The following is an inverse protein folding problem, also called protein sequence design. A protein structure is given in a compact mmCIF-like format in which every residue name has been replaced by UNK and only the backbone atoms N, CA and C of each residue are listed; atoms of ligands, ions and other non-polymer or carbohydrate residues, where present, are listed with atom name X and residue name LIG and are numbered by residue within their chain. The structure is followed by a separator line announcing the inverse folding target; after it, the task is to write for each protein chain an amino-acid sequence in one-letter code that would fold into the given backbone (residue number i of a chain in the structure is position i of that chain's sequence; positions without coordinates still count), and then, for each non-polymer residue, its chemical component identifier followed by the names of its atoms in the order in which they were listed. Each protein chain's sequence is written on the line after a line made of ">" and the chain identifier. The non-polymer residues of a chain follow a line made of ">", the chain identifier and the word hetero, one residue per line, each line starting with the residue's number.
data_IF_301286880846
#
_entry.id   IF_301286880846
#
_cell.length_a   1.000
_cell.length_b   1.000
_cell.length_c   1.000
_cell.angle_alpha   90.00
_cell.angle_beta   90.00
_cell.angle_gamma   90.00
#
_symmetry.space_group_name_H-M   'P 1'
#
loop_
_entity.id
_entity.type
_entity.pdbx_description
1 polymer ?
#
# COMPACT_ATOMS: atom_id res chain seq x y z
N UNK A 1 -9.39 -21.71 -19.61
CA UNK A 1 -9.67 -20.47 -20.29
C UNK A 1 -10.75 -20.07 -19.73
N UNK A 2 -12.14 -20.70 -19.36
CA UNK A 2 -13.63 -20.65 -19.17
C UNK A 2 -13.42 -20.21 -17.65
N UNK A 3 -12.37 -20.83 -16.95
CA UNK A 3 -12.61 -20.62 -15.51
C UNK A 3 -12.01 -19.51 -14.93
N UNK A 4 -11.33 -18.41 -15.18
CA UNK A 4 -11.14 -17.61 -14.69
C UNK A 4 -11.86 -16.31 -14.85
N UNK A 5 -13.00 -16.31 -15.82
CA UNK A 5 -13.93 -15.22 -15.98
C UNK A 5 -15.36 -15.59 -15.06
N UNK A 6 -15.23 -16.64 -14.53
CA UNK A 6 -16.45 -17.17 -13.66
C UNK A 6 -16.17 -16.76 -11.69
N UNK A 7 -14.93 -16.45 -11.19
CA UNK A 7 -14.70 -15.80 -10.19
C UNK A 7 -14.84 -14.50 -9.83
N UNK A 8 -14.83 -13.86 -10.70
CA UNK A 8 -15.29 -12.28 -10.56
C UNK A 8 -16.62 -12.02 -10.25
N UNK A 9 -17.27 -12.75 -11.63
CA UNK A 9 -18.83 -12.66 -11.38
C UNK A 9 -19.47 -13.42 -10.10
N UNK A 10 -18.87 -14.25 -8.95
CA UNK A 10 -19.53 -14.37 -7.82
C UNK A 10 -19.81 -13.04 -6.96
N UNK A 11 -18.82 -12.59 -6.86
CA UNK A 11 -18.91 -11.86 -5.76
C UNK A 11 -19.37 -10.57 -5.61
N UNK A 12 -20.26 -10.08 -6.81
CA UNK A 12 -20.83 -8.67 -7.14
C UNK A 12 -22.50 -9.53 -7.12
N UNK A 13 -22.73 -10.26 -6.64
CA UNK A 13 -24.28 -10.84 -6.56
C UNK A 13 -25.05 -10.44 -4.95
N UNK A 14 -24.16 -10.13 -4.30
CA UNK A 14 -24.38 -10.06 -3.10
C UNK A 14 -25.22 -8.59 -2.44
N UNK A 15 -25.24 -7.17 -3.48
CA UNK A 15 -26.00 -6.32 -3.00
C UNK A 15 -26.51 -5.60 -4.10
N UNK A 16 -26.95 -6.21 -5.17
CA UNK A 16 -28.42 -5.83 -6.01
C UNK A 16 -29.52 -7.29 -5.86
N UNK A 17 -30.23 -7.18 -4.90
CA UNK A 17 -31.61 -7.83 -5.14
C UNK A 17 -32.06 -8.42 -5.90
N UNK A 18 -31.63 -9.30 -7.20
CA UNK A 18 -31.90 -9.80 -8.03
C UNK A 18 -32.02 -11.29 -7.88
N UNK A 19 -33.37 -11.49 -7.18
CA UNK A 19 -33.91 -13.15 -7.07
C UNK A 19 -33.84 -14.48 -8.10
N UNK A 20 -33.14 -14.76 -7.25
CA UNK A 20 -32.74 -16.58 -7.76
C UNK A 20 -33.63 -16.87 -9.08
N UNK A 21 -32.41 -16.97 -10.14
CA UNK A 21 -32.75 -17.78 -11.33
C UNK A 21 -31.67 -18.67 -11.36
N UNK A 22 -32.19 -19.85 -11.70
CA UNK A 22 -31.21 -21.14 -11.73
C UNK A 22 -30.44 -20.65 -12.73
N UNK A 23 -29.21 -20.88 -12.83
CA UNK A 23 -28.36 -21.75 -13.39
C UNK A 23 -28.62 -23.17 -14.12
N UNK A 24 -29.23 -22.58 -14.99
CA UNK A 24 -29.18 -23.83 -15.90
C UNK A 24 -28.01 -23.93 -16.53
N UNK A 25 -27.04 -25.24 -16.14
CA UNK A 25 -26.36 -25.86 -17.22
C UNK A 25 -27.08 -26.22 -17.95
N UNK A 26 -26.51 -25.67 -19.25
CA UNK A 26 -27.24 -26.05 -21.00
C UNK A 26 -26.44 -27.33 -21.26
N UNK A 27 -26.57 -28.20 -21.02
CA UNK A 27 -26.28 -29.53 -21.60
C UNK A 27 -26.45 -29.47 -22.79
N UNK A 28 -25.31 -29.41 -23.69
CA UNK A 28 -25.65 -29.20 -24.77
C UNK A 28 -24.89 -30.87 -25.10
N UNK A 29 -25.95 -31.69 -25.62
CA UNK A 29 -25.93 -32.93 -25.97
C UNK A 29 -25.21 -32.97 -27.17
N UNK A 30 -23.25 -33.46 -26.98
CA UNK A 30 -22.82 -33.86 -27.62
C UNK A 30 -22.91 -35.04 -28.54
N UNK A 31 -23.57 -35.18 -29.62
CA UNK A 31 -23.87 -35.78 -30.79
C UNK A 31 -22.52 -35.43 -31.78
N UNK A 32 -21.86 -35.94 -31.06
CA UNK A 32 -19.96 -35.82 -32.03
C UNK A 32 -19.49 -37.16 -31.89
N UNK A 33 -19.83 -38.00 -32.52
CA UNK A 33 -18.81 -39.15 -32.36
C UNK A 33 -17.58 -39.33 -32.31
N UNK A 34 -17.07 -38.04 -31.48
CA UNK A 34 -15.52 -38.19 -31.19
C UNK A 34 -15.29 -39.68 -30.17
N UNK A 35 -14.08 -40.18 -30.84
CA UNK A 35 -13.29 -41.16 -29.75
C UNK A 35 -12.86 -40.81 -28.99
N UNK A 36 -13.73 -40.90 -27.90
CA UNK A 36 -12.82 -40.88 -26.37
C UNK A 36 -12.63 -42.21 -25.46
N UNK A 37 -11.24 -41.67 -24.80
CA UNK A 37 -10.75 -43.44 -24.23
C UNK A 37 -10.70 -43.31 -23.28
N UNK A 38 -11.20 -42.12 -22.25
CA UNK A 38 -11.51 -41.62 -21.25
C UNK A 38 -12.85 -41.73 -20.64
N UNK A 39 -13.37 -42.32 -19.58
CA UNK A 39 -14.84 -42.35 -19.44
C UNK A 39 -14.63 -41.49 -17.74
N UNK A 40 -16.06 -41.10 -17.45
CA UNK A 40 -16.13 -40.31 -16.08
C UNK A 40 -15.44 -40.61 -14.82
N UNK A 41 -16.02 -42.20 -14.97
CA UNK A 41 -15.08 -42.82 -13.93
C UNK A 41 -14.08 -43.17 -13.48
N UNK A 42 -13.14 -43.19 -14.67
CA UNK A 42 -11.81 -43.67 -14.63
C UNK A 42 -11.15 -42.33 -14.68
N UNK A 43 -11.95 -41.48 -14.57
CA UNK A 43 -11.14 -39.80 -14.28
C UNK A 43 -11.22 -39.15 -12.87
N UNK A 44 -12.49 -40.06 -12.25
CA UNK A 44 -12.95 -39.54 -10.91
C UNK A 44 -12.11 -38.66 -10.11
N UNK A 45 -10.96 -39.56 -9.35
CA UNK A 45 -10.06 -39.48 -8.30
C UNK A 45 -8.71 -38.45 -9.12
N UNK A 46 -8.97 -38.18 -10.15
CA UNK A 46 -7.83 -37.18 -10.77
C UNK A 46 -9.28 -35.68 -10.59
N UNK A 47 -9.80 -35.60 -11.02
CA UNK A 47 -11.23 -34.63 -10.90
C UNK A 47 -11.10 -33.98 -9.78
N UNK A 48 -11.17 -35.15 -8.85
CA UNK A 48 -11.42 -34.69 -6.85
C UNK A 48 -10.15 -34.55 -6.67
N UNK A 49 -8.77 -34.77 -7.00
CA UNK A 49 -7.44 -34.35 -6.17
C UNK A 49 -8.08 -32.69 -6.96
N UNK A 50 -7.56 -31.99 -8.28
CA UNK A 50 -8.03 -31.13 -8.91
C UNK A 50 -8.99 -30.01 -8.25
N UNK A 51 -9.64 -30.63 -8.04
CA UNK A 51 -11.08 -29.83 -7.43
C UNK A 51 -10.37 -29.43 -6.17
N UNK A 52 -10.14 -30.21 -5.05
CA UNK A 52 -9.14 -29.58 -4.22
C UNK A 52 -8.21 -29.02 -3.87
N UNK A 53 -7.33 -29.23 -4.89
CA UNK A 53 -5.85 -28.21 -5.16
C UNK A 53 -6.54 -27.06 -5.96
N UNK A 54 -7.17 -26.80 -6.77
CA UNK A 54 -7.75 -25.35 -7.11
C UNK A 54 -8.67 -24.61 -6.21
N UNK A 55 -9.70 -25.34 -5.49
CA UNK A 55 -10.23 -24.92 -4.27
C UNK A 55 -9.17 -23.64 -3.06
N UNK A 56 -8.08 -24.71 -2.75
CA UNK A 56 -7.25 -24.69 -1.78
C UNK A 56 -5.95 -23.37 -2.57
N UNK A 57 -5.74 -23.53 -4.02
CA UNK A 57 -5.05 -22.46 -4.69
C UNK A 57 -5.82 -21.02 -4.74
N UNK A 58 -7.21 -21.07 -5.38
CA UNK A 58 -8.49 -19.94 -4.85
C UNK A 58 -8.12 -19.00 -3.58
N UNK A 59 -8.53 -20.13 -2.76
CA UNK A 59 -8.43 -20.01 -1.39
C UNK A 59 -6.94 -19.07 -0.77
N UNK A 60 -5.63 -18.93 -1.20
CA UNK A 60 -5.02 -18.83 -0.86
C UNK A 60 -4.21 -17.23 -1.99
N UNK A 61 -4.65 -17.24 -3.08
CA UNK A 61 -4.79 -16.45 -4.39
C UNK A 61 -5.70 -16.08 -4.90
N UNK A 62 -6.95 -14.92 -3.72
CA UNK A 62 -8.44 -14.53 -4.17
C UNK A 62 -8.14 -13.60 -5.25
N UNK A 63 -7.08 -13.12 -5.85
CA UNK A 63 -6.48 -12.03 -6.33
C UNK A 63 -6.70 -10.95 -6.05
N UNK A 64 -6.78 -9.66 -6.70
CA UNK A 64 -6.15 -8.07 -6.37
C UNK A 64 -7.54 -7.94 -6.06
N UNK A 65 -7.72 -6.96 -4.52
CA UNK A 65 -8.68 -6.35 -4.03
C UNK A 65 -9.23 -4.99 -4.92
N UNK A 66 -10.40 -4.96 -4.78
CA UNK A 66 -11.42 -4.09 -5.55
C UNK A 66 -11.54 -2.64 -4.16
N UNK A 67 -10.92 -2.83 -3.33
CA UNK A 67 -10.88 -1.96 -2.54
C UNK A 67 -9.85 -0.94 -2.73
N UNK A 68 -10.03 0.60 -2.08
CA UNK A 68 -9.25 1.31 -2.31
C UNK A 68 -8.13 1.27 -1.27
N UNK A 69 -7.02 1.27 -2.29
CA UNK A 69 -5.37 1.20 -1.48
C UNK A 69 -5.31 2.77 -1.65
N UNK A 70 -4.44 3.23 -0.27
CA UNK A 70 -3.78 4.42 -0.12
C UNK A 70 -2.95 4.77 -1.13
N UNK A 71 -2.58 5.65 -1.65
CA UNK A 71 -1.67 6.10 -2.61
C UNK A 71 0.00 6.46 -1.93
N UNK A 72 -0.19 6.55 -0.25
CA UNK A 72 1.07 7.03 0.68
C UNK A 72 0.58 6.62 2.00
N UNK A 73 1.80 6.44 2.92
CA UNK A 73 1.92 6.54 3.89
C UNK A 73 2.09 7.26 4.26
N UNK A 74 2.21 8.12 5.51
CA UNK A 74 2.92 9.17 6.46
C UNK A 74 3.27 9.04 8.05
N UNK A 75 4.43 8.51 8.21
CA UNK A 75 5.01 8.13 9.43
C UNK A 75 4.92 9.60 10.18
N UNK A 76 4.28 9.69 11.64
CA UNK A 76 4.60 10.66 12.58
C UNK A 76 4.76 10.17 14.00
N UNK A 77 5.65 10.71 14.61
CA UNK A 77 6.22 10.19 16.32
C UNK A 77 5.00 10.32 16.99
N UNK A 78 4.41 9.20 17.82
CA UNK A 78 3.30 9.32 18.80
C UNK A 78 3.31 10.66 19.55
N UNK A 79 4.16 11.23 19.93
CA UNK A 79 4.63 12.11 20.82
C UNK A 79 4.54 13.48 20.04
N UNK A 80 4.24 13.70 18.88
CA UNK A 80 3.44 14.53 17.82
C UNK A 80 2.37 14.84 17.56
N UNK A 81 1.79 13.67 17.71
CA UNK A 81 0.53 13.15 16.98
C UNK A 81 -0.82 13.84 17.45
N UNK A 82 -1.73 14.39 16.87
CA UNK A 82 -2.79 15.09 17.30
C UNK A 82 -4.13 15.06 16.14
N UNK A 83 -5.23 14.37 16.43
CA UNK A 83 -6.30 14.60 15.96
C UNK A 83 -6.54 15.51 14.96
N UNK A 84 -5.56 16.51 14.32
CA UNK A 84 -5.57 17.81 13.76
C UNK A 84 -4.14 17.19 12.35
N UNK A 85 -2.98 16.49 13.28
CA UNK A 85 -2.07 16.62 12.19
C UNK A 85 -2.32 16.47 10.90
N UNK A 86 -3.32 15.60 10.45
CA UNK A 86 -3.52 15.11 8.95
C UNK A 86 -3.79 16.67 8.04
N UNK A 87 -4.06 17.40 8.67
CA UNK A 87 -4.70 18.79 8.16
C UNK A 87 -3.82 19.67 8.09
N UNK A 88 -2.86 19.81 9.41
CA UNK A 88 -1.81 20.74 9.99
C UNK A 88 -0.55 20.40 8.08
N UNK A 89 -0.64 19.34 8.34
CA UNK A 89 0.23 18.29 7.20
C UNK A 89 -0.19 19.06 6.08
N UNK A 90 -1.65 18.89 5.66
CA UNK A 90 -1.89 19.67 4.19
C UNK A 90 -1.89 20.56 4.08
N UNK A 91 -1.87 21.09 5.22
CA UNK A 91 -2.18 23.02 4.92
C UNK A 91 -0.40 23.18 4.52
N UNK A 92 0.80 22.34 5.46
CA UNK A 92 2.15 22.86 4.90
C UNK A 92 2.65 22.35 3.99
N UNK A 93 1.59 21.13 3.24
CA UNK A 93 2.19 20.95 1.82
C UNK A 93 1.50 22.04 0.63
N UNK A 94 0.22 22.59 0.94
CA UNK A 94 0.00 23.60 -0.02
C UNK A 94 0.74 24.87 -0.17
N UNK A 95 1.11 25.60 1.34
CA UNK A 95 2.01 26.43 1.60
C UNK A 95 3.53 26.17 0.63
N UNK A 96 4.19 24.70 0.83
CA UNK A 96 5.31 24.48 0.07
C UNK A 96 5.22 24.99 -1.53
N UNK A 97 4.05 23.87 -1.69
CA UNK A 97 3.36 24.07 -3.50
C UNK A 97 3.44 25.69 -3.51
N UNK A 98 2.31 26.61 -3.28
CA UNK A 98 2.58 27.68 -3.40
C UNK A 98 3.96 28.79 -3.24
N UNK A 99 4.71 28.24 -2.45
CA UNK A 99 5.82 28.71 -2.32
C UNK A 99 6.92 28.88 -3.62
N UNK A 100 6.77 27.36 -4.12
CA UNK A 100 7.86 27.09 -4.79
C UNK A 100 7.38 26.81 -6.49
N UNK A 101 6.08 26.52 -6.73
CA UNK A 101 5.48 26.46 -7.83
C UNK A 101 4.62 26.75 -7.69
N UNK A 102 4.38 28.29 -7.69
CA UNK A 102 2.83 29.26 -7.64
C UNK A 102 1.45 28.64 -9.11
N UNK A 103 2.02 27.62 -10.14
CA UNK A 103 1.35 28.03 -10.73
C UNK A 103 1.51 26.58 -11.55
N UNK A 104 1.06 26.25 -12.29
CA UNK A 104 1.35 25.19 -13.02
C UNK A 104 2.75 25.28 -13.99
N UNK A 105 2.72 25.83 -14.86
CA UNK A 105 3.85 25.90 -15.56
C UNK A 105 4.96 25.62 -14.89
N UNK A 106 5.59 26.31 -13.62
CA UNK A 106 6.34 26.38 -12.74
C UNK A 106 6.55 24.90 -12.34
N UNK A 107 5.73 24.60 -11.72
CA UNK A 107 5.01 22.88 -11.52
C UNK A 107 5.65 21.48 -12.30
N UNK A 108 5.24 21.93 -13.33
CA UNK A 108 5.24 20.72 -14.42
C UNK A 108 7.29 20.99 -15.05
N UNK A 109 7.61 22.42 -14.77
CA UNK A 109 8.94 22.15 -15.00
C UNK A 109 10.07 22.32 -14.12
N UNK A 110 9.63 22.00 -12.54
CA UNK A 110 10.28 21.45 -11.51
C UNK A 110 10.75 19.82 -11.65
N UNK A 111 9.09 19.48 -12.19
CA UNK A 111 9.01 17.56 -11.95
C UNK A 111 9.56 17.29 -13.73
N UNK A 112 9.65 18.08 -14.56
CA UNK A 112 9.52 17.50 -16.19
C UNK A 112 8.13 16.80 -16.56
N UNK A 113 6.95 17.45 -15.84
CA UNK A 113 6.01 17.00 -16.39
C UNK A 113 5.62 17.54 -17.84
N UNK A 114 4.57 16.69 -18.44
CA UNK A 114 4.17 16.64 -19.96
C UNK A 114 3.31 18.46 -19.94
N UNK A 115 3.45 19.04 -20.44
CA UNK A 115 2.85 20.55 -20.89
C UNK A 115 1.25 20.25 -21.29
N UNK A 116 0.97 19.15 -21.91
CA UNK A 116 -0.26 19.24 -22.16
C UNK A 116 -1.53 18.75 -20.68
N UNK A 117 -0.25 18.11 -19.73
CA UNK A 117 -1.57 17.98 -18.64
C UNK A 117 -0.89 19.09 -17.13
N UNK A 118 -0.09 19.63 -17.62
CA UNK A 118 0.35 20.50 -16.56
C UNK A 118 -0.45 21.00 -16.00
N UNK A 119 -1.75 22.22 -16.19
CA UNK A 119 -2.82 22.19 -15.59
C UNK A 119 -3.76 21.88 -14.82
N UNK A 120 -3.99 20.25 -15.72
CA UNK A 120 -5.10 19.12 -15.26
C UNK A 120 -4.39 18.85 -13.56
N UNK A 121 -3.25 18.54 -14.18
CA UNK A 121 -2.93 17.82 -13.05
C UNK A 121 -2.31 18.60 -11.76
N UNK A 122 -2.26 20.24 -12.37
CA UNK A 122 -1.85 20.97 -11.06
C UNK A 122 -3.28 21.18 -10.23
N UNK A 123 -4.40 21.49 -10.60
CA UNK A 123 -5.61 21.53 -10.40
C UNK A 123 -6.33 20.40 -9.10
N UNK A 124 -5.63 19.02 -9.58
CA UNK A 124 -6.04 18.29 -9.56
C UNK A 124 -5.32 17.66 -8.00
N UNK A 125 -4.07 18.52 -8.12
CA UNK A 125 -3.04 18.25 -7.26
C UNK A 125 -3.40 19.20 -5.30
N UNK A 126 -3.67 20.43 -6.23
CA UNK A 126 -4.41 21.44 -5.23
C UNK A 126 -5.72 21.06 -5.00
N UNK A 127 -6.27 20.45 -5.16
CA UNK A 127 -7.93 20.04 -4.86
C UNK A 127 -7.90 18.55 -3.63
N UNK A 128 -6.76 18.18 -4.21
CA UNK A 128 -6.27 16.82 -3.41
C UNK A 128 -5.96 17.25 -2.04
N UNK A 129 -4.73 18.26 -2.19
CA UNK A 129 -4.34 18.70 -1.02
C UNK A 129 -5.23 19.34 0.24
N UNK A 130 -6.21 19.89 -0.38
CA UNK A 130 -7.29 20.81 0.24
C UNK A 130 -8.31 19.66 0.75
N UNK A 131 -8.49 18.66 0.06
CA UNK A 131 -9.75 17.63 0.36
C UNK A 131 -8.60 16.49 1.37
N UNK A 132 -8.09 16.04 1.05
CA UNK A 132 -7.59 14.82 2.00
C UNK A 132 -6.15 14.59 1.36
N UNK A 133 -5.07 15.50 2.03
CA UNK A 133 -3.64 15.43 1.96
C UNK A 133 -3.16 14.27 2.69
N UNK A 134 -3.36 13.55 3.22
CA UNK A 134 -3.07 13.01 3.88
C UNK A 134 -3.60 11.43 3.86
N UNK A 135 -3.80 10.03 2.87
CA UNK A 135 -4.59 9.20 2.92
C UNK A 135 -4.17 8.23 3.82
N UNK A 136 -3.24 7.98 4.29
CA UNK A 136 -2.61 7.10 5.73
C UNK A 136 -1.77 7.75 6.32
N UNK A 137 -1.72 7.05 7.65
CA UNK A 137 -1.15 7.81 8.33
C UNK A 137 -0.64 6.91 9.58
N UNK A 138 0.78 6.45 9.61
CA UNK A 138 0.93 5.63 11.19
C UNK A 138 1.48 6.79 12.15
N UNK A 139 0.94 6.26 13.16
CA UNK A 139 1.12 6.80 14.33
C UNK A 139 2.44 6.30 15.08
N UNK A 140 3.47 6.60 15.30
CA UNK A 140 5.21 6.05 15.98
C UNK A 140 5.70 5.79 16.75
N UNK A 141 5.77 4.78 17.35
CA UNK A 141 6.42 4.42 18.03
C UNK A 141 7.69 3.54 18.07
N UNK A 142 8.55 3.88 17.18
CA UNK A 142 9.29 3.19 16.51
C UNK A 142 10.50 4.51 16.23
N UNK A 143 11.01 4.36 15.13
CA UNK A 143 12.04 5.55 14.59
C UNK A 143 11.51 7.04 15.08
N UNK A 144 10.23 6.78 14.48
CA UNK A 144 9.72 8.15 14.59
C UNK A 144 9.70 9.14 16.11
N UNK A 145 9.63 7.92 16.75
CA UNK A 145 9.34 8.41 18.39
C UNK A 145 10.77 8.24 18.78
N UNK A 146 11.75 7.11 18.64
CA UNK A 146 12.89 6.79 19.39
C UNK A 146 12.72 5.95 20.77
N UNK A 147 14.25 6.25 21.64
CA UNK A 147 14.19 5.65 22.81
C UNK A 147 14.10 7.10 23.84
N UNK A 148 12.89 6.42 24.79
CA UNK A 148 12.62 7.56 25.60
C UNK A 148 12.03 6.31 27.11
N UNK A 149 12.01 6.87 28.04
CA UNK A 149 11.72 6.21 28.92
C UNK A 149 10.35 5.41 29.40
N UNK A 150 9.83 4.80 29.63
CA UNK A 150 8.94 3.71 29.35
C UNK A 150 7.51 4.30 29.69
N UNK A 151 7.57 5.44 31.08
CA UNK A 151 6.78 5.93 31.70
C UNK A 151 6.33 6.92 30.72
N UNK A 152 7.16 7.67 29.81
CA UNK A 152 6.79 8.47 28.57
C UNK A 152 5.80 8.19 27.75
N UNK A 153 6.71 6.54 27.41
CA UNK A 153 5.82 6.06 26.24
C UNK A 153 4.35 5.19 26.75
N UNK A 154 4.35 5.03 27.52
CA UNK A 154 2.61 4.68 28.56
C UNK A 154 1.86 5.59 28.37
N UNK A 155 2.59 7.16 28.44
CA UNK A 155 1.82 8.46 28.57
C UNK A 155 1.27 8.56 26.93
N UNK A 156 2.11 8.64 26.25
CA UNK A 156 1.71 9.22 24.37
C UNK A 156 1.20 7.86 24.40
N UNK A 157 1.28 6.51 24.71
CA UNK A 157 0.24 5.48 23.78
C UNK A 157 -0.95 5.88 24.53
N UNK A 158 -1.10 6.13 25.80
CA UNK A 158 -2.55 7.04 26.00
C UNK A 158 -2.52 8.29 25.15
N UNK A 159 -1.98 9.38 25.28
CA UNK A 159 -2.69 10.44 24.54
C UNK A 159 -2.41 10.29 22.83
N UNK A 160 -2.24 9.41 22.34
CA UNK A 160 -2.26 9.14 20.99
C UNK A 160 -3.50 8.38 20.83
N UNK A 161 -3.93 7.67 21.35
CA UNK A 161 -4.77 7.25 21.34
C UNK A 161 -5.95 7.77 21.80
N UNK A 162 -6.66 8.64 22.41
CA UNK A 162 -7.28 9.81 22.91
C UNK A 162 -7.49 10.79 21.71
N UNK A 163 -6.46 11.06 21.30
CA UNK A 163 -6.12 11.98 20.16
C UNK A 163 -6.84 11.37 18.83
N UNK A 164 -7.20 9.84 18.78
CA UNK A 164 -7.28 8.76 17.57
C UNK A 164 -8.74 8.94 17.50
N UNK A 165 -9.06 8.80 18.98
CA UNK A 165 -10.65 8.62 19.35
C UNK A 165 -11.77 9.97 18.97
N UNK A 166 -10.98 11.12 19.70
CA UNK A 166 -11.14 12.41 19.56
C UNK A 166 -10.96 12.93 17.80
N UNK A 167 -9.88 12.49 17.13
CA UNK A 167 -10.37 12.45 15.54
C UNK A 167 -11.20 11.80 14.75
N UNK A 168 -11.52 10.82 15.13
CA UNK A 168 -12.63 9.62 14.91
C UNK A 168 -14.19 10.52 14.76
N UNK A 169 -14.65 10.80 15.93
CA UNK A 169 -15.92 11.18 16.57
C UNK A 169 -15.79 12.76 15.64
N UNK A 170 -14.75 13.49 15.35
CA UNK A 170 -15.21 14.73 14.44
C UNK A 170 -14.73 14.42 12.92
N UNK A 171 -14.39 13.32 12.97
CA UNK A 171 -13.52 13.24 11.01
C UNK A 171 -12.77 13.88 10.52
N UNK A 172 -11.81 13.67 11.50
CA UNK A 172 -10.50 14.52 11.49
C UNK A 172 -9.25 13.94 11.07
N UNK A 173 -8.98 12.54 11.15
CA UNK A 173 -8.53 11.70 10.92
C UNK A 173 -8.43 11.26 9.28
N UNK A 174 -6.91 10.83 8.94
CA UNK A 174 -7.09 9.84 7.94
C UNK A 174 -8.19 8.99 7.58
N UNK A 175 -7.87 8.15 6.35
CA UNK A 175 -9.30 7.64 5.76
C UNK A 175 -8.48 5.76 6.12
N UNK A 176 -7.14 6.16 6.47
CA UNK A 176 -6.22 4.64 6.85
C UNK A 176 -5.74 5.29 7.87
N UNK A 177 -5.93 4.71 8.99
CA UNK A 177 -4.80 4.73 10.06
C UNK A 177 -4.49 3.82 11.18
N UNK A 178 -3.32 4.01 11.94
CA UNK A 178 -2.71 3.25 12.63
C UNK A 178 -1.50 3.20 12.72
N UNK A 179 -1.00 2.52 14.06
CA UNK A 179 0.07 2.50 14.72
C UNK A 179 1.28 1.20 14.71
N UNK A 180 2.29 2.25 14.26
CA UNK A 180 3.62 0.88 14.28
C UNK A 180 4.15 1.45 15.44
N UNK A 181 4.35 0.08 16.19
CA UNK A 181 4.51 -0.38 17.68
C UNK A 181 6.47 -0.95 17.65
N UNK A 182 7.18 -0.98 18.25
CA UNK A 182 8.46 -0.94 18.45
C UNK A 182 8.67 -2.73 17.82
N UNK A 183 9.61 -3.06 17.48
CA UNK A 183 9.98 -4.21 16.65
C UNK A 183 9.91 -5.37 18.35
N UNK A 184 10.02 -6.97 17.58
CA UNK A 184 10.08 -8.26 18.92
C UNK A 184 11.46 -8.25 19.07
N UNK A 185 12.09 -7.62 19.40
CA UNK A 185 13.79 -8.20 19.70
C UNK A 185 13.41 -8.41 21.05
N UNK A 186 14.97 -9.12 21.88
CA UNK A 186 14.78 -9.57 22.96
C UNK A 186 14.18 -8.43 23.99
N UNK A 187 15.03 -7.14 23.46
CA UNK A 187 14.88 -5.86 24.42
C UNK A 187 13.75 -5.05 24.59
N UNK A 188 12.71 -5.13 23.43
CA UNK A 188 12.25 -4.43 22.71
C UNK A 188 10.44 -4.74 22.95
N UNK A 189 10.46 -6.69 23.04
CA UNK A 189 9.29 -7.12 23.23
C UNK A 189 7.75 -6.94 23.87
N UNK A 190 8.96 -6.71 25.41
CA UNK A 190 7.57 -6.36 26.52
C UNK A 190 7.18 -4.98 26.69
N UNK A 191 8.10 -3.91 26.04
CA UNK A 191 7.86 -2.72 26.03
C UNK A 191 6.52 -2.67 24.87
N UNK A 192 6.78 -3.27 23.33
CA UNK A 192 6.05 -3.36 22.37
C UNK A 192 4.80 -3.59 23.03
N UNK A 193 4.30 -4.46 23.49
CA UNK A 193 3.53 -5.37 24.35
C UNK A 193 2.78 -4.59 24.91
N UNK A 194 3.10 -3.57 25.73
CA UNK A 194 2.90 -2.58 26.63
C UNK A 194 2.39 -1.29 26.02
N UNK A 195 2.71 -0.84 24.99
CA UNK A 195 2.27 0.33 24.19
C UNK A 195 0.96 -0.23 23.78
N UNK A 196 1.01 -1.12 22.90
CA UNK A 196 -0.05 -2.00 21.92
C UNK A 196 -1.40 -2.13 22.69
N UNK A 197 -1.42 -2.71 23.92
CA UNK A 197 -2.32 -2.80 24.61
C UNK A 197 -2.71 -1.56 25.49
N UNK A 198 -1.91 -0.59 26.25
CA UNK A 198 -2.25 0.71 26.46
C UNK A 198 -3.42 1.73 25.71
N UNK A 199 -2.52 1.72 24.02
CA UNK A 199 -2.69 2.05 22.83
C UNK A 199 -4.63 1.84 22.45
N UNK A 200 -4.66 0.32 22.42
CA UNK A 200 -5.95 -0.16 21.98
C UNK A 200 -7.43 -0.24 23.07
N UNK A 201 -6.16 -0.50 24.40
CA UNK A 201 -7.69 -0.44 25.23
C UNK A 201 -8.06 0.93 25.40
N UNK A 202 -7.16 1.98 25.49
CA UNK A 202 -7.59 3.26 25.09
C UNK A 202 -8.37 3.87 24.70
N UNK A 203 -8.01 3.27 23.28
CA UNK A 203 -8.78 3.70 22.16
C UNK A 203 -10.56 3.36 22.33
N UNK A 204 -10.34 1.86 22.14
CA UNK A 204 -11.70 1.04 22.52
C UNK A 204 -12.58 1.70 23.77
N UNK A 205 -12.14 1.92 24.68
CA UNK A 205 -13.04 2.55 25.91
C UNK A 205 -13.53 4.13 25.21
N UNK A 206 -12.74 4.53 24.31
CA UNK A 206 -13.13 5.87 24.10
C UNK A 206 -14.26 5.56 23.04
N UNK A 207 -14.07 4.95 22.01
CA UNK A 207 -14.78 4.61 21.49
C UNK A 207 -16.37 3.30 21.40
N UNK A 208 -15.87 3.20 22.55
CA UNK A 208 -17.17 1.82 22.36
C UNK A 208 -16.55 0.68 21.87
N UNK A 209 -15.80 0.25 21.90
CA UNK A 209 -14.62 -0.95 21.14
C UNK A 209 -15.10 -0.88 19.60
N UNK A 210 -15.36 0.47 19.28
CA UNK A 210 -15.59 0.58 17.39
C UNK A 210 -13.94 1.18 17.66
N UNK A 211 -12.87 0.50 16.06
CA UNK A 211 -12.26 1.05 15.59
C UNK A 211 -12.16 2.11 14.30
N UNK A 212 -11.68 2.79 13.65
CA UNK A 212 -11.57 3.85 13.03
C UNK A 212 -11.41 2.59 11.72
N UNK A 213 -12.15 3.41 10.64
CA UNK A 213 -12.40 2.31 9.50
C UNK A 213 -10.39 2.22 9.17
N UNK A 214 -10.17 0.97 8.62
CA UNK A 214 -8.79 0.79 8.14
C UNK A 214 -7.08 0.81 9.26
N UNK A 215 -8.36 0.34 10.61
CA UNK A 215 -7.34 0.64 11.43
C UNK A 215 -6.45 -0.47 10.89
N UNK A 216 -4.84 -0.30 11.59
CA UNK A 216 -3.70 -1.65 11.53
C UNK A 216 -2.64 -1.05 12.41
N UNK A 217 -2.53 -2.65 12.75
CA UNK A 217 -0.64 -2.41 13.79
C UNK A 217 0.56 -2.62 12.30
N UNK A 218 1.53 -2.17 12.64
CA UNK A 218 2.36 -2.33 11.49
C UNK A 218 3.87 -2.86 12.61
N UNK A 219 4.11 -3.98 12.40
CA UNK A 219 5.72 -4.74 13.20
C UNK A 219 6.28 -4.57 12.07
N UNK A 220 7.59 -3.76 12.34
CA UNK A 220 8.91 -3.14 12.37
C UNK A 220 9.78 -4.45 12.40
N UNK A 221 11.01 -4.17 11.79
CA UNK A 221 11.95 -5.26 11.79
C UNK A 221 11.87 -6.82 11.49
N UNK A 222 10.93 -7.02 11.14
CA UNK A 222 10.78 -9.13 11.24
C UNK A 222 11.72 -9.34 10.28
N UNK A 223 12.21 -10.57 11.39
CA UNK A 223 13.23 -11.29 11.09
C UNK A 223 12.45 -13.11 10.99
N UNK A 224 11.40 -13.28 11.74
CA UNK A 224 11.38 -14.71 11.36
C UNK A 224 9.62 -14.53 11.81
N UNK A 225 8.99 -15.63 11.09
CA UNK A 225 7.55 -15.90 11.56
C UNK A 225 6.77 -15.69 12.47
N UNK A 226 7.78 -16.23 13.90
CA UNK A 226 7.55 -16.79 15.37
C UNK A 226 7.21 -15.05 15.64
N UNK A 227 7.46 -13.90 15.21
CA UNK A 227 7.45 -12.56 15.35
C UNK A 227 6.07 -12.44 15.27
N UNK A 228 5.99 -12.73 13.86
CA UNK A 228 4.41 -12.29 13.50
C UNK A 228 3.24 -13.03 13.73
N UNK A 229 3.50 -14.25 14.40
CA UNK A 229 2.55 -15.14 15.07
C UNK A 229 2.44 -14.37 16.39
N UNK A 230 3.30 -14.49 17.15
CA UNK A 230 3.21 -13.67 18.96
C UNK A 230 2.24 -12.02 18.62
N UNK A 231 2.17 -11.53 17.37
CA UNK A 231 1.38 -10.58 17.52
C UNK A 231 -0.27 -10.85 16.70
N UNK A 232 -0.51 -12.08 15.96
CA UNK A 232 -1.47 -12.65 16.22
C UNK A 232 -2.14 -13.13 17.23
N UNK A 233 -1.29 -13.99 18.05
CA UNK A 233 -1.64 -14.17 19.33
C UNK A 233 -2.00 -13.17 20.79
N UNK A 234 -1.18 -12.02 20.65
CA UNK A 234 -1.75 -10.81 20.78
C UNK A 234 -2.76 -10.51 20.81
N UNK A 235 -3.30 -10.60 19.61
CA UNK A 235 -4.91 -10.04 19.00
C UNK A 235 -5.79 -10.91 19.31
N UNK A 236 -5.58 -11.93 19.34
CA UNK A 236 -6.69 -13.14 19.98
C UNK A 236 -6.90 -13.49 21.11
N UNK A 237 -6.09 -12.24 22.26
CA UNK A 237 -6.09 -12.07 23.69
C UNK A 237 -6.72 -10.64 23.47
N UNK A 238 -6.23 -9.87 22.80
CA UNK A 238 -7.16 -8.84 23.17
C UNK A 238 -8.22 -8.27 22.96
N UNK A 239 -8.70 -8.74 21.25
CA UNK A 239 -10.13 -9.01 20.88
C UNK A 239 -11.10 -9.35 21.72
N UNK A 240 -11.10 -10.12 22.40
CA UNK A 240 -12.18 -10.36 23.20
C UNK A 240 -12.36 -9.65 24.83
N UNK A 241 -11.22 -9.50 24.67
CA UNK A 241 -10.91 -8.45 26.08
C UNK A 241 -11.51 -7.21 26.15
N UNK A 242 -11.49 -6.46 24.99
CA UNK A 242 -11.76 -5.29 24.59
C UNK A 242 -13.32 -5.12 24.39
N UNK A 243 -13.81 -6.55 23.24
CA UNK A 243 -15.43 -6.67 22.94
C UNK A 243 -15.50 -6.13 21.62
N UNK A 244 -14.28 -6.78 21.17
CA UNK A 244 -13.81 -6.77 19.85
C UNK A 244 -14.22 -7.66 19.03
N UNK A 245 -14.64 -7.75 17.18
CA UNK A 245 -14.80 -8.93 16.74
C UNK A 245 -13.78 -9.73 16.38
N UNK A 246 -14.00 -10.79 16.14
CA UNK A 246 -12.83 -11.48 15.71
C UNK A 246 -11.73 -11.76 14.25
N UNK A 247 -10.71 -11.59 14.63
CA UNK A 247 -9.77 -10.92 12.89
C UNK A 247 -10.24 -9.37 12.83
N UNK A 248 -10.75 -8.81 13.84
CA UNK A 248 -10.90 -7.32 13.54
C UNK A 248 -9.28 -6.26 13.56
N UNK A 249 -8.38 -6.92 14.43
CA UNK A 249 -7.19 -6.03 14.34
C UNK A 249 -6.32 -6.73 12.82
N UNK A 250 -5.98 -5.75 12.38
CA UNK A 250 -4.99 -6.21 10.86
C UNK A 250 -3.82 -5.63 10.97
N UNK A 251 -2.83 -6.61 10.76
CA UNK A 251 -1.61 -6.64 10.76
C UNK A 251 -0.99 -5.87 9.39
N UNK A 252 -0.09 -4.91 9.50
CA UNK A 252 0.80 -4.70 7.74
C UNK A 252 2.14 -4.69 8.91
N UNK A 253 3.45 -5.23 7.87
CA UNK A 253 4.06 -5.69 8.13
C UNK A 253 5.59 -4.86 7.67
N UNK A 254 6.01 -4.50 7.98
CA UNK A 254 7.72 -3.58 7.21
C UNK A 254 8.38 -4.96 6.80
N UNK A 255 8.67 -4.61 5.78
CA UNK A 255 9.85 -5.66 5.11
C UNK A 255 10.73 -4.67 4.51
N UNK A 256 12.37 -5.02 5.64
CA UNK A 256 13.56 -4.18 5.87
C UNK A 256 14.72 -4.67 6.40
N UNK A 257 14.35 -6.20 6.22
CA UNK A 257 15.54 -7.14 6.91
C UNK A 257 15.42 -7.29 5.81
N UNK A 258 16.98 -8.53 5.92
CA UNK A 258 17.80 -9.16 4.34
C UNK A 258 17.04 -10.99 4.92
N UNK A 259 16.75 -10.93 6.43
CA UNK A 259 16.06 -12.03 6.96
C UNK A 259 14.09 -12.45 6.45
N UNK A 260 13.30 -11.05 6.59
CA UNK A 260 12.33 -11.47 6.11
C UNK A 260 12.52 -11.35 4.40
N UNK A 261 13.46 -11.25 3.70
CA UNK A 261 13.36 -11.48 2.09
C UNK A 261 13.23 -13.06 1.78
N UNK A 262 14.92 -13.32 2.41
CA UNK A 262 15.51 -15.08 2.14
C UNK A 262 15.68 -15.66 4.03
N UNK A 263 15.00 -16.88 4.30
CA UNK A 263 15.59 -17.36 5.65
C UNK A 263 16.84 -17.96 5.45
N UNK A 264 16.94 -18.24 6.65
CA UNK A 264 18.67 -19.20 6.67
C UNK A 264 18.69 -20.41 5.95
N UNK A 265 17.52 -21.20 5.03
CA UNK A 265 17.83 -22.28 3.97
C UNK A 265 17.44 -21.85 2.97
N UNK A 266 17.48 -20.27 2.93
CA UNK A 266 17.60 -19.84 1.24
C UNK A 266 16.79 -19.90 0.45
N UNK A 267 15.68 -20.17 1.25
CA UNK A 267 13.51 -20.04 0.77
C UNK A 267 13.44 -18.47 1.17
N UNK A 268 12.26 -18.08 -0.21
CA UNK A 268 11.43 -16.84 0.50
C UNK A 268 11.16 -16.71 1.49
N UNK A 269 10.99 -15.61 2.55
CA UNK A 269 10.43 -15.99 3.96
C UNK A 269 9.15 -15.68 4.12
N UNK A 270 8.84 -14.37 3.05
CA UNK A 270 7.32 -14.41 2.39
C UNK A 270 6.21 -14.49 3.26
N UNK A 271 6.08 -15.94 2.45
CA UNK A 271 4.89 -16.71 2.24
C UNK A 271 4.59 -17.37 3.61
N UNK A 272 5.61 -17.49 4.47
CA UNK A 272 5.67 -17.93 5.70
C UNK A 272 5.89 -16.84 6.66
N UNK A 273 5.97 -15.56 6.76
CA UNK A 273 5.23 -14.23 7.32
C UNK A 273 4.04 -14.37 7.13
N UNK A 274 3.50 -14.57 6.33
CA UNK A 274 1.76 -13.97 5.86
C UNK A 274 1.13 -15.21 6.54
N UNK A 275 1.64 -16.27 6.14
CA UNK A 275 0.94 -17.85 6.80
C UNK A 275 1.39 -17.49 8.86
N UNK A 276 1.64 -17.11 9.16
CA UNK A 276 2.08 -16.71 10.43
C UNK A 276 1.22 -15.75 11.09
N UNK A 277 0.39 -14.95 10.43
CA UNK A 277 -0.42 -13.60 10.07
C UNK A 277 -1.71 -14.21 10.39
N UNK A 278 -2.20 -15.39 9.76
CA UNK A 278 -3.38 -16.39 9.88
C UNK A 278 -4.05 -15.60 9.43
N UNK A 279 -4.21 -14.72 8.16
CA UNK A 279 -4.99 -13.70 7.45
C UNK A 279 -5.34 -12.55 8.11
N UNK A 280 -4.57 -12.11 9.67
CA UNK A 280 -4.85 -10.80 9.57
C UNK A 280 -3.76 -9.91 8.26
N UNK A 281 -2.70 -10.03 8.54
CA UNK A 281 -1.90 -9.32 6.79
C UNK A 281 -2.97 -8.46 5.74
N UNK A 282 -2.79 -7.57 6.15
CA UNK A 282 -3.17 -6.61 5.09
C UNK A 282 -2.18 -5.82 4.27
N UNK A 283 -1.41 -5.69 4.38
CA UNK A 283 -0.05 -5.28 3.96
C UNK A 283 1.25 -5.07 3.87
N UNK A 284 2.41 -5.01 3.41
CA UNK A 284 3.81 -5.34 3.11
C UNK A 284 4.35 -3.77 2.82
N UNK A 285 5.24 -3.67 3.60
CA UNK A 285 5.43 -2.37 2.86
C UNK A 285 7.51 -2.13 3.22
N UNK A 286 7.62 -1.79 1.93
CA UNK A 286 9.35 -1.77 1.84
C UNK A 286 10.25 -1.14 2.93
N UNK A 287 11.04 -1.28 3.70
CA UNK A 287 12.04 -0.46 4.20
C UNK A 287 13.51 -0.46 3.49
N UNK A 288 13.66 0.55 2.69
CA UNK A 288 14.55 0.75 2.22
C UNK A 288 15.63 1.03 2.76
N UNK A 289 15.80 1.76 3.87
CA UNK A 289 16.98 1.74 4.33
C UNK A 289 17.54 1.39 5.23
N UNK A 290 16.39 0.46 6.46
CA UNK A 290 17.16 -0.48 7.27
C UNK A 290 17.47 -1.57 6.65
N UNK A 291 16.90 -2.00 5.32
CA UNK A 291 17.30 -2.86 4.27
C UNK A 291 18.53 -2.89 3.57
N UNK A 292 18.78 -1.88 2.82
CA UNK A 292 20.20 -1.01 2.49
C UNK A 292 20.98 -1.40 3.68
N UNK A 293 21.13 -0.66 5.02
CA UNK A 293 21.73 -0.95 5.78
C UNK A 293 22.27 -2.60 6.26
N UNK A 294 21.23 -3.58 6.40
CA UNK A 294 21.31 -4.68 6.40
C UNK A 294 22.47 -5.39 5.66
N UNK A 295 21.86 -4.70 4.21
CA UNK A 295 23.42 -5.60 3.25
C UNK A 295 24.50 -4.47 2.96
N UNK A 296 25.03 -4.40 4.49
CA UNK A 296 26.29 -3.41 4.31
C UNK A 296 26.51 -2.34 3.04
N UNK A 297 25.34 -1.66 2.24
CA UNK A 297 25.23 -0.64 1.62
C UNK A 297 25.99 0.60 2.51
N UNK A 298 26.63 1.38 2.48
CA UNK A 298 27.13 2.81 2.91
C UNK A 298 25.78 3.54 2.50
N UNK A 299 25.92 4.48 3.74
CA UNK A 299 24.81 5.36 3.71
C UNK A 299 24.42 6.59 2.46
N UNK A 300 25.94 6.82 2.09
CA UNK A 300 25.62 7.65 0.26
C UNK A 300 25.03 7.02 -0.66
N UNK A 301 25.23 5.22 -0.50
CA UNK A 301 24.49 4.59 -1.92
C UNK A 301 23.37 4.02 -1.04
N UNK A 302 23.19 4.41 -0.15
CA UNK A 302 21.22 4.28 0.34
C UNK A 302 20.20 4.95 -0.43
N UNK A 303 19.68 4.40 -1.94
CA UNK A 303 18.26 5.15 -2.48
C UNK A 303 17.60 4.29 -2.94
N UNK A 304 16.52 4.48 -3.02
CA UNK A 304 15.31 3.95 -3.55
C UNK A 304 15.79 2.61 -4.41
N UNK A 305 16.27 3.08 -5.57
CA UNK A 305 16.84 2.66 -6.89
C UNK A 305 17.99 1.68 -7.12
N UNK A 306 18.31 1.25 -5.52
CA UNK A 306 19.58 0.26 -5.52
C UNK A 306 18.91 -1.38 -5.82
N UNK A 307 19.83 -1.60 -6.57
CA UNK A 307 19.70 -3.08 -7.41
C UNK A 307 19.16 -4.06 -6.37
N UNK A 308 19.56 -3.16 -5.19
CA UNK A 308 19.40 -4.31 -3.74
C UNK A 308 17.97 -4.51 -3.50
N UNK A 309 17.39 -3.17 -3.71
CA UNK A 309 16.26 -3.08 -3.04
C UNK A 309 15.49 -3.33 -4.62
N UNK A 310 15.49 -3.53 -5.59
CA UNK A 310 14.81 -4.22 -7.06
C UNK A 310 14.83 -5.50 -6.20
N UNK A 311 15.76 -6.31 -6.01
CA UNK A 311 15.96 -7.64 -5.65
C UNK A 311 15.00 -8.05 -4.53
N UNK A 312 14.79 -7.37 -3.24
CA UNK A 312 14.07 -7.25 -2.20
C UNK A 312 12.31 -7.14 -2.97
N UNK A 313 12.12 -5.84 -3.49
CA UNK A 313 10.78 -5.56 -3.99
C UNK A 313 10.34 -6.78 -5.31
N UNK A 314 11.42 -7.12 -6.28
CA UNK A 314 10.85 -8.12 -6.78
C UNK A 314 10.59 -9.81 -6.25
N UNK A 315 11.41 -9.95 -5.35
CA UNK A 315 10.68 -10.99 -4.34
C UNK A 315 9.40 -10.78 -3.70
N UNK A 316 8.99 -9.87 -3.39
CA UNK A 316 7.91 -9.41 -2.48
C UNK A 316 6.91 -9.39 -3.66
N UNK A 317 6.76 -8.79 -4.72
CA UNK A 317 6.17 -9.10 -5.76
C UNK A 317 5.45 -10.50 -6.16
N UNK A 318 6.59 -11.35 -6.20
CA UNK A 318 6.63 -12.34 -6.54
C UNK A 318 5.70 -13.13 -5.15
N UNK A 319 6.25 -13.45 -4.68
CA UNK A 319 5.67 -13.91 -3.48
C UNK A 319 4.70 -13.70 -2.66
N UNK A 320 3.55 -12.47 -3.31
CA UNK A 320 2.65 -12.09 -2.61
C UNK A 320 1.56 -11.77 -4.00
N UNK A 321 2.25 -11.75 -4.69
CA UNK A 321 1.15 -11.41 -6.07
C UNK A 321 -0.43 -12.42 -6.43
N UNK A 322 -1.32 -11.82 -6.19
CA UNK A 322 -2.50 -12.51 -6.10
C UNK A 322 -3.40 -12.80 -4.52
N UNK A 323 -2.31 -12.63 -3.54
CA UNK A 323 -3.07 -12.68 -2.20
C UNK A 323 -4.00 -11.65 -2.23
N UNK A 324 -4.03 -10.12 -2.50
CA UNK A 324 -4.93 -9.43 -2.16
C UNK A 324 -4.08 -8.74 -1.32
N UNK A 325 -3.01 -8.95 -0.80
CA UNK A 325 -1.97 -8.01 0.02
C UNK A 325 -1.22 -7.10 -0.29
N UNK A 326 -1.85 -5.45 0.09
CA UNK A 326 -1.08 -4.71 -0.32
C UNK A 326 0.59 -4.48 -0.49
N UNK A 327 1.31 -4.14 -1.64
CA UNK A 327 2.35 -3.17 -1.36
C UNK A 327 2.53 -2.10 -1.40
N UNK A 328 3.84 -1.37 -0.85
CA UNK A 328 4.09 -0.16 -0.55
C UNK A 328 5.65 -0.26 -0.98
N UNK A 329 6.01 0.89 -1.40
CA UNK A 329 7.64 0.77 -1.54
C UNK A 329 8.13 1.87 -1.03
N UNK A 330 9.24 1.96 -0.42
CA UNK A 330 10.05 2.77 0.62
C UNK A 330 10.20 4.63 0.47
N UNK A 331 10.79 5.04 1.29
CA UNK A 331 10.80 6.67 0.99
C UNK A 331 12.10 7.29 0.51
N UNK A 332 11.61 8.37 -0.10
CA UNK A 332 12.52 9.13 -0.69
C UNK A 332 13.44 10.24 0.35
N UNK A 333 14.68 10.05 0.85
CA UNK A 333 15.20 10.35 2.19
C UNK A 333 15.88 12.20 1.74
N UNK A 334 15.94 12.53 0.35
CA UNK A 334 16.05 13.64 0.22
C UNK A 334 14.74 14.41 0.12
N UNK A 335 14.47 15.44 1.46
CA UNK A 335 13.36 16.39 1.54
C UNK A 335 13.67 17.78 0.68
N UNK A 336 12.13 18.37 0.63
CA UNK A 336 12.12 19.44 -0.31
C UNK A 336 12.08 20.69 0.91
N UNK A 337 13.19 20.92 1.21
CA UNK A 337 13.41 22.12 1.95
C UNK A 337 14.54 23.06 1.67
N UNK A 338 14.14 24.47 2.14
CA UNK A 338 14.87 25.24 1.62
C UNK A 338 15.92 25.50 2.69
N UNK A 339 17.04 25.74 2.22
CA UNK A 339 18.43 26.18 3.12
C UNK A 339 18.44 27.05 3.89
N UNK A 340 18.10 28.17 2.96
CA UNK A 340 17.83 29.82 3.59
C UNK A 340 16.34 29.79 4.28
N UNK A 341 16.37 30.49 5.24
CA UNK A 341 15.00 30.67 6.08
C UNK A 341 15.04 32.35 6.50
N UNK A 342 13.89 33.01 7.09
CA UNK A 342 14.29 34.44 7.31
C UNK A 342 13.46 35.03 6.42
N UNK A 343 13.64 36.20 7.13
CA UNK A 343 12.96 37.67 5.79
C UNK A 343 14.25 38.11 5.36
N UNK A 344 14.21 38.82 4.64
CA UNK A 344 15.38 39.76 3.64
C UNK A 344 16.67 38.72 2.93
N UNK A 345 16.08 37.54 2.93
CA UNK A 345 17.13 36.57 1.89
C UNK A 345 17.22 37.54 0.09
N UNK A 346 18.68 37.32 0.38
CA UNK A 346 18.96 37.98 -1.45
C UNK A 346 18.61 36.85 -2.56
N UNK A 347 18.56 37.70 -3.39
CA UNK A 347 18.05 36.73 -4.94
C UNK A 347 19.47 35.44 -4.99
N UNK A 348 20.32 35.62 -4.85
CA UNK A 348 21.26 34.63 -4.88
C UNK A 348 20.23 33.13 -3.85
N UNK A 349 19.97 33.36 -2.39
CA UNK A 349 19.40 32.38 -1.78
C UNK A 349 18.32 31.84 -2.09
N UNK A 350 17.39 33.10 -2.44
CA UNK A 350 15.83 32.46 -3.07
C UNK A 350 15.84 31.65 -4.13
N UNK A 351 17.27 31.65 -4.92
CA UNK A 351 17.21 31.13 -6.40
C UNK A 351 17.77 29.72 -5.99
N UNK A 352 18.95 29.63 -5.19
CA UNK A 352 18.72 28.55 -3.87
C UNK A 352 18.13 27.51 -3.42
N UNK A 353 17.28 28.35 -2.81
CA UNK A 353 15.71 27.51 -2.25
C UNK A 353 15.25 27.17 -3.66
N UNK A 354 14.44 27.65 -4.12
CA UNK A 354 13.88 27.35 -5.50
C UNK A 354 14.16 26.10 -6.22
N UNK A 355 15.98 26.08 -6.33
CA UNK A 355 16.66 25.12 -7.13
C UNK A 355 16.77 23.70 -6.03
N UNK A 356 17.19 23.91 -5.02
CA UNK A 356 16.96 23.15 -3.81
C UNK A 356 15.94 21.84 -3.94
N UNK A 357 14.99 22.80 -3.75
CA UNK A 357 13.23 22.09 -3.48
C UNK A 357 12.61 21.30 -4.51
N UNK A 358 13.30 22.12 -5.98
CA UNK A 358 12.61 21.71 -7.43
C UNK A 358 13.71 20.31 -7.44
N UNK A 359 14.94 20.32 -7.21
CA UNK A 359 15.56 19.25 -7.62
C UNK A 359 15.35 17.69 -6.67
N UNK A 360 14.44 18.47 -5.15
CA UNK A 360 14.08 17.49 -4.32
C UNK A 360 12.64 16.70 -4.93
N UNK A 361 11.96 17.70 -5.16
CA UNK A 361 10.63 17.01 -6.11
C UNK A 361 10.95 16.57 -7.09
N UNK A 362 11.85 16.83 -8.27
CA UNK A 362 12.36 15.68 -8.89
C UNK A 362 12.79 14.52 -9.05
N UNK A 363 13.47 14.71 -7.67
CA UNK A 363 13.86 13.07 -7.21
C UNK A 363 12.81 12.26 -6.98
N UNK A 364 12.07 12.53 -6.22
CA UNK A 364 11.16 12.28 -5.72
C UNK A 364 9.78 11.90 -6.60
N UNK A 365 9.37 12.33 -7.71
CA UNK A 365 8.56 12.54 -8.29
C UNK A 365 9.07 11.35 -9.71
N UNK A 366 10.17 11.53 -9.62
CA UNK A 366 10.91 9.98 -10.77
C UNK A 366 10.58 8.79 -9.64
N UNK A 367 11.37 8.91 -8.51
CA UNK A 367 11.12 7.44 -7.74
C UNK A 367 9.62 6.83 -7.39
N UNK A 368 8.90 7.70 -7.54
CA UNK A 368 7.67 7.32 -7.62
C UNK A 368 7.12 6.85 -8.96
N UNK A 369 8.05 6.95 -9.83
CA UNK A 369 7.30 6.76 -11.76
C UNK A 369 7.82 5.45 -11.50
N UNK A 370 9.09 5.55 -10.95
CA UNK A 370 9.96 3.54 -10.77
C UNK A 370 9.02 3.17 -9.87
N UNK A 371 8.58 3.26 -9.25
CA UNK A 371 7.74 2.09 -7.94
C UNK A 371 6.36 2.51 -8.73
N UNK A 372 5.56 3.11 -9.70
CA UNK A 372 4.28 2.67 -10.28
C UNK A 372 4.52 1.52 -11.41
N UNK A 373 5.51 1.60 -11.98
CA UNK A 373 5.86 1.08 -12.90
C UNK A 373 6.46 -0.33 -12.77
N UNK A 374 7.03 -0.58 -11.31
CA UNK A 374 7.06 -2.05 -10.87
C UNK A 374 5.88 -2.16 -10.32
N UNK A 375 4.63 -1.84 -10.64
CA UNK A 375 3.33 -2.49 -9.60
C UNK A 375 3.56 -2.13 -8.18
N UNK A 376 4.39 -0.94 -7.47
CA UNK A 376 4.07 -0.70 -6.07
C UNK A 376 3.28 0.61 -6.29
N UNK A 377 2.10 0.40 -5.87
CA UNK A 377 1.10 2.09 -6.19
C UNK A 377 1.08 2.40 -4.73
N UNK A 378 1.68 1.97 -3.85
CA UNK A 378 1.63 3.12 -2.89
C UNK A 378 3.53 3.19 -1.84
N UNK A 379 3.62 4.28 -1.46
CA UNK A 379 4.89 4.71 -1.35
C UNK A 379 4.45 5.27 0.15
N UNK A 380 5.95 5.72 0.56
CA UNK A 380 5.94 6.84 1.99
C UNK A 380 6.13 8.07 2.01
N UNK A 381 5.82 8.70 2.22
CA UNK A 381 6.05 10.71 2.19
C UNK A 381 6.86 10.57 3.84
N UNK A 382 7.63 11.07 3.54
CA UNK A 382 8.70 11.25 5.17
C UNK A 382 8.42 13.34 5.41
N UNK A 383 7.95 13.45 4.29
CA UNK A 383 7.55 15.54 5.10
C UNK A 383 6.53 16.10 3.48
N UNK A 384 6.18 16.81 4.35
CA UNK A 384 4.64 17.24 3.70
C UNK A 384 4.86 18.18 2.65
N UNK A 385 5.99 18.47 2.35
CA UNK A 385 6.45 18.88 1.23
C UNK A 385 6.51 17.84 -0.09
N UNK A 386 6.66 16.48 0.37
CA UNK A 386 6.51 15.74 -0.85
C UNK A 386 5.16 15.31 -1.58
N UNK A 387 4.21 15.80 -0.69
CA UNK A 387 2.82 15.18 -0.96
C UNK A 387 2.17 16.10 -2.26
N UNK A 388 3.14 17.12 -2.82
CA UNK A 388 2.51 17.67 -4.10
C UNK A 388 3.06 16.45 -5.20
N UNK A 389 4.27 16.46 -4.88
CA UNK A 389 5.09 15.44 -5.81
C UNK A 389 4.42 13.89 -6.06
N UNK A 390 3.93 13.57 -4.67
CA UNK A 390 3.58 12.00 -4.57
C UNK A 390 2.38 12.05 -6.00
N UNK A 391 1.13 12.75 -5.56
CA UNK A 391 -0.14 13.50 -6.24
C UNK A 391 0.16 13.14 -7.74
N UNK A 392 1.06 14.36 -7.86
CA UNK A 392 1.36 14.75 -9.22
C UNK A 392 2.10 13.62 -10.52
N UNK A 393 2.71 12.09 -9.20
CA UNK A 393 3.47 11.15 -9.87
C UNK A 393 2.14 10.28 -10.40
N UNK A 394 1.28 9.98 -9.50
CA UNK A 394 0.38 9.21 -9.31
C UNK A 394 -0.72 9.46 -10.29
N UNK A 395 -1.08 10.93 -10.72
CA UNK A 395 -1.95 11.85 -11.48
C UNK A 395 -1.43 11.34 -13.15
N UNK A 396 -0.17 11.43 -13.34
CA UNK A 396 0.75 11.97 -14.51
C UNK A 396 0.47 10.62 -15.22
N UNK A 397 1.01 9.55 -14.01
CA UNK A 397 1.07 7.90 -14.55
C UNK A 397 0.04 7.32 -15.04
N UNK A 398 -1.21 7.87 -14.30
CA UNK A 398 -2.71 6.87 -14.98
C UNK A 398 -3.46 8.09 -16.33
N UNK A 399 -3.14 9.14 -16.10
CA UNK A 399 -3.54 10.40 -17.03
C UNK A 399 -3.01 10.00 -18.65
N UNK A 400 -1.51 10.02 -18.33
CA UNK A 400 -0.81 9.62 -19.73
C UNK A 400 -1.40 8.47 -20.53
N UNK A 401 -1.29 7.42 -19.90
CA UNK A 401 -1.86 6.62 -20.16
C UNK A 401 -3.31 5.77 -20.72
N UNK A 402 -4.30 6.74 -20.19
CA UNK A 402 -5.81 6.86 -20.25
C UNK A 402 -6.23 6.07 -21.79
N UNK A 403 -6.05 7.14 -22.34
CA UNK A 403 -6.73 6.96 -23.36
C UNK A 403 -6.48 5.89 -24.32
N UNK A 404 -5.02 5.76 -24.44
CA UNK A 404 -4.32 4.47 -25.24
C UNK A 404 -5.10 3.11 -24.24
N UNK A 405 -4.97 3.27 -23.42
CA UNK A 405 -5.30 1.68 -22.23
C UNK A 405 -6.94 1.48 -22.41
N UNK A 406 -7.73 2.88 -22.50
CA UNK A 406 -9.00 2.39 -22.58
C UNK A 406 -9.10 2.10 -24.24
N UNK A 407 -9.00 2.91 -25.34
CA UNK A 407 -8.97 2.16 -26.75
C UNK A 407 -8.71 0.57 -27.13
N UNK A 408 -7.50 0.50 -26.01
CA UNK A 408 -7.03 -0.94 -26.24
C UNK A 408 -7.84 -2.19 -25.49
N UNK A 409 -8.43 -1.91 -24.52
CA UNK A 409 -9.34 -2.60 -23.37
C UNK A 409 -10.54 -2.82 -24.16
N UNK A 410 -11.28 -0.98 -24.59
CA UNK A 410 -11.95 -1.61 -25.83
C UNK A 410 -12.65 -2.47 -27.13
N UNK A 411 -11.27 -2.57 -27.97
CA UNK A 411 -11.14 -3.49 -28.65
C UNK A 411 -10.50 -4.46 -28.27
N UNK A 412 -10.03 -5.17 -27.12
CA UNK A 412 -9.88 -6.68 -26.58
C UNK A 412 -11.68 -6.87 -26.24
N UNK A 413 -12.50 -6.23 -25.86
CA UNK A 413 -13.33 -6.78 -25.33
C UNK A 413 -14.47 -7.26 -26.34
N UNK A 414 -14.72 -5.96 -27.45
CA UNK A 414 -15.30 -5.94 -28.66
C UNK A 414 -14.45 -7.51 -29.47
N UNK A 415 -13.41 -7.87 -29.62
CA UNK A 415 -12.97 -8.93 -30.40
C UNK A 415 -13.35 -10.11 -29.17
N UNK A 416 -14.23 -10.18 -28.39
CA UNK A 416 -14.43 -11.53 -27.44
C UNK A 416 -13.20 -12.08 -26.97
N UNK A 417 -12.50 -11.32 -26.61
CA UNK A 417 -11.04 -11.46 -26.24
C UNK A 417 -10.19 -12.60 -26.66
N UNK A 418 -10.45 -12.21 -27.88
CA UNK A 418 -9.37 -13.28 -29.25
C UNK A 418 -7.83 -12.18 -28.99
N UNK A 419 -6.70 -12.33 -29.36
CA UNK A 419 -5.93 -11.92 -29.62
C UNK A 419 -5.82 -10.68 -31.02
N UNK A 420 -5.52 -9.61 -30.64
CA UNK A 420 -5.59 -8.69 -31.54
C UNK A 420 -4.34 -7.87 -31.89
N UNK A 421 -4.21 -7.39 -33.40
CA UNK A 421 -3.30 -6.42 -32.91
C UNK A 421 -3.68 -5.05 -33.65
N UNK A 422 -3.03 -4.07 -33.00
CA UNK A 422 -3.77 -2.69 -32.74
C UNK A 422 -2.48 -2.09 -33.50
N UNK A 423 -2.08 -1.25 -34.27
CA UNK A 423 -0.64 -0.57 -34.78
C UNK A 423 -0.33 -1.77 -35.02
N UNK A 424 1.40 -1.36 -34.50
CA UNK A 424 2.06 -2.58 -33.74
C UNK A 424 2.39 -2.95 -32.84
N UNK A 425 1.27 -2.87 -31.65
CA UNK A 425 1.07 -3.60 -30.15
C UNK A 425 0.02 -4.74 -30.70
N UNK A 426 0.29 -6.34 -30.02
CA UNK A 426 -0.02 -7.49 -30.48
C UNK A 426 -0.69 -7.54 -28.52
N UNK A 427 -2.16 -7.32 -28.74
CA UNK A 427 -2.96 -7.70 -27.29
C UNK A 427 -3.27 -9.19 -27.43
N UNK A 428 -3.33 -10.02 -26.18
CA UNK A 428 -3.55 -10.90 -26.01
C UNK A 428 -4.23 -11.42 -24.59
N UNK A 429 -4.76 -12.28 -24.12
CA UNK A 429 -5.10 -12.89 -22.69
C UNK A 429 -4.56 -12.33 -21.80
N UNK A 430 -2.84 -12.19 -21.52
CA UNK A 430 -2.41 -12.10 -20.73
C UNK A 430 -2.13 -9.88 -20.65
N UNK A 431 -2.43 -9.46 -21.80
CA UNK A 431 -2.19 -8.30 -21.77
C UNK A 431 -3.25 -7.39 -21.99
N UNK A 432 -4.73 -7.82 -21.91
CA UNK A 432 -5.80 -7.74 -21.57
C UNK A 432 -5.98 -7.77 -20.14
N UNK A 433 -5.21 -9.15 -19.30
CA UNK A 433 -5.27 -8.82 -17.76
C UNK A 433 -4.14 -7.57 -17.66
N UNK A 434 -3.40 -6.75 -18.14
CA UNK A 434 -2.39 -6.31 -17.74
C UNK A 434 -3.40 -4.61 -18.39
N UNK A 435 -4.11 -4.58 -18.57
CA UNK A 435 -5.32 -3.35 -19.09
C UNK A 435 -6.10 -3.55 -18.05
N UNK A 436 -6.66 -4.61 -17.22
CA UNK A 436 -7.51 -4.51 -16.62
C UNK A 436 -7.14 -4.34 -15.38
N UNK A 437 -5.69 -4.20 -15.34
CA UNK A 437 -4.88 -4.24 -13.80
C UNK A 437 -4.61 -2.78 -13.61
N UNK A 438 -4.63 -1.98 -15.12
CA UNK A 438 -4.08 -0.72 -15.09
C UNK A 438 -5.60 0.09 -14.38
N UNK A 439 -7.14 -0.52 -14.89
CA UNK A 439 -8.24 0.50 -14.93
C UNK A 439 -8.53 0.16 -13.13
N UNK A 440 -8.00 -1.02 -12.54
CA UNK A 440 -8.43 -1.40 -11.50
C UNK A 440 -7.50 -0.84 -10.23
N UNK A 441 -6.33 0.07 -10.72
CA UNK A 441 -5.83 1.02 -10.19
C UNK A 441 -5.87 2.47 -10.28
N UNK A 442 -6.30 2.79 -11.08
CA UNK A 442 -6.88 4.25 -11.81
C UNK A 442 -7.81 4.68 -10.96
#
# INVERSE_FOLDING_TARGET
>A
MRAVLTSSCLARRTRLGVKDSPCYLIFIPSDNNMKTSLTQDSIKDIVARLQKANADFAKRYPGESGLRQPVHTVYGGAHLFKSTTTARLGELAQRSLEQFAPDAATFAKAISLRDSLAQSIYDRVVEKLKREAVEDFRIDFEDGFGNRPDEEEDHCAESAANEVAMGFAYKTISPFIGIRIKPFTEELRERSFRTLDIFLSTLTEKTNGVLPDNFVVTLPKVVAPEQVSALADLFDLLEPTLNMETNELKIELMIETTQSIINHRGESNLPLLIEAARGRCIAAHFGTYDYTASCNITAAHQVMTHPACDFAKHNMKVALAGTGIWLSDGATNIMPVAPHRGNGLTQEQIKENLETVHRAWKLHFNHIQNSLVNAFYQGWDLHPAQLPTRYAAVYSFFLEGLDTAAERLKNFVAKAAQATLIGDVFDDAATGQGLLNYFLRA
#
